data_IF_956932377769
#
_entry.id   IF_956932377769
#
_cell.length_a   1.000
_cell.length_b   1.000
_cell.length_c   1.000
_cell.angle_alpha   90.00
_cell.angle_beta   90.00
_cell.angle_gamma   90.00
#
_symmetry.space_group_name_H-M   'P 1'
#
loop_
_entity.id
_entity.type
_entity.pdbx_description
1 polymer ?
#
# COMPACT_ATOMS: atom_id res chain seq x y z
N UNK A 1 -25.79 9.33 32.13
CA UNK A 1 -26.26 10.02 30.92
C UNK A 1 -25.09 10.96 30.11
N UNK A 2 -24.19 10.61 29.51
CA UNK A 2 -23.44 11.55 28.84
C UNK A 2 -23.90 10.87 27.09
N UNK A 3 -24.97 11.57 26.53
CA UNK A 3 -24.60 12.03 25.04
C UNK A 3 -23.54 11.63 24.26
N UNK A 4 -23.03 10.76 23.56
CA UNK A 4 -21.93 11.34 22.87
C UNK A 4 -22.27 11.26 21.50
N UNK A 5 -22.28 12.45 20.88
CA UNK A 5 -22.29 13.27 19.39
C UNK A 5 -21.59 12.48 18.44
N UNK A 6 -22.47 11.87 17.76
CA UNK A 6 -21.84 11.70 16.40
C UNK A 6 -21.16 12.30 15.42
N UNK A 7 -20.06 13.16 14.96
CA UNK A 7 -19.84 14.03 14.39
C UNK A 7 -19.19 13.28 13.08
N UNK A 8 -20.08 13.64 11.94
CA UNK A 8 -19.28 13.73 10.68
C UNK A 8 -19.56 12.64 9.97
N UNK A 9 -20.10 11.78 9.43
CA UNK A 9 -20.76 11.02 8.38
C UNK A 9 -20.97 11.86 7.35
N UNK A 10 -20.18 12.24 6.55
CA UNK A 10 -20.60 13.16 5.13
C UNK A 10 -20.89 11.85 4.02
N UNK A 11 -21.47 11.26 3.47
CA UNK A 11 -22.04 10.50 2.81
C UNK A 11 -22.47 11.30 1.42
N UNK A 12 -21.87 10.78 0.81
CA UNK A 12 -21.87 11.24 -1.07
C UNK A 12 -22.72 9.91 -1.76
N UNK A 13 -23.86 9.69 -2.21
CA UNK A 13 -24.05 8.49 -2.61
C UNK A 13 -24.58 8.94 -4.15
N UNK A 14 -23.91 8.96 -5.07
CA UNK A 14 -24.76 8.73 -6.69
C UNK A 14 -24.28 7.52 -7.20
N UNK A 15 -25.42 6.21 -6.85
CA UNK A 15 -25.45 4.75 -7.81
C UNK A 15 -25.85 4.05 -7.07
N UNK A 16 -26.68 2.93 -7.56
CA UNK A 16 -27.31 2.05 -6.85
C UNK A 16 -26.36 1.06 -6.26
N UNK A 17 -27.11 0.70 -4.85
CA UNK A 17 -26.01 0.02 -3.96
C UNK A 17 -26.30 -1.13 -3.67
N UNK A 18 -25.59 -2.30 -3.46
CA UNK A 18 -25.83 -3.72 -2.87
C UNK A 18 -24.64 -3.72 -2.58
N UNK A 19 -24.43 -3.20 -1.73
CA UNK A 19 -23.25 -3.72 -0.64
C UNK A 19 -23.38 -4.24 0.68
N UNK A 20 -22.97 -5.08 1.30
CA UNK A 20 -22.94 -5.36 2.36
C UNK A 20 -22.48 -4.99 2.88
N UNK A 21 -21.71 -4.28 4.19
CA UNK A 21 -20.98 -3.61 5.11
C UNK A 21 -20.70 -4.33 6.00
N UNK A 22 -19.91 -5.09 6.52
CA UNK A 22 -19.07 -5.67 7.49
C UNK A 22 -18.02 -4.66 8.56
N UNK A 23 -18.59 -4.14 9.55
CA UNK A 23 -18.00 -2.80 10.01
C UNK A 23 -17.72 -3.27 11.09
N UNK A 24 -15.84 -3.17 10.91
CA UNK A 24 -15.19 -3.75 11.88
C UNK A 24 -14.59 -2.40 13.10
N UNK A 25 -15.28 -1.81 13.85
CA UNK A 25 -15.21 -0.89 14.99
C UNK A 25 -13.72 0.32 14.88
N UNK A 26 -14.37 1.38 14.80
CA UNK A 26 -13.92 2.50 14.78
C UNK A 26 -13.22 2.71 16.44
N UNK A 27 -12.25 2.25 17.01
CA UNK A 27 -12.17 2.49 18.45
C UNK A 27 -11.11 3.54 18.90
N UNK A 28 -11.32 4.51 18.47
CA UNK A 28 -11.22 6.12 19.44
C UNK A 28 -11.03 7.47 18.54
N UNK A 29 -11.05 7.93 19.22
CA UNK A 29 -11.59 9.51 18.91
C UNK A 29 -10.65 9.94 17.42
N UNK A 30 -11.47 10.39 16.41
CA UNK A 30 -10.67 11.35 15.14
C UNK A 30 -9.98 10.35 14.13
N UNK A 31 -11.22 9.14 14.58
CA UNK A 31 -10.30 8.42 12.96
C UNK A 31 -11.47 8.31 11.92
N UNK A 32 -11.14 9.00 10.89
CA UNK A 32 -11.92 8.84 9.67
C UNK A 32 -11.71 8.05 8.00
N UNK A 33 -12.92 7.32 7.96
CA UNK A 33 -12.93 6.28 6.98
C UNK A 33 -13.82 6.91 5.78
N UNK A 34 -13.43 7.03 4.26
CA UNK A 34 -13.88 7.38 3.07
C UNK A 34 -14.09 5.80 2.58
N UNK A 35 -14.79 5.49 1.71
CA UNK A 35 -15.38 4.47 1.29
C UNK A 35 -16.21 4.19 -0.15
N UNK A 36 -15.71 4.62 -1.58
CA UNK A 36 -16.43 4.80 -2.18
C UNK A 36 -16.47 3.15 -3.29
N UNK A 37 -17.49 2.70 -3.89
CA UNK A 37 -17.48 1.30 -4.19
C UNK A 37 -18.43 1.71 -5.34
N UNK A 38 -18.13 1.25 -6.89
CA UNK A 38 -18.72 0.93 -7.60
C UNK A 38 -18.37 -0.37 -8.88
N UNK A 39 -19.41 -0.73 -8.59
CA UNK A 39 -19.44 -2.04 -9.24
C UNK A 39 -19.93 -3.20 -8.95
N UNK A 40 -19.04 -4.43 -8.96
CA UNK A 40 -19.71 -5.54 -8.15
C UNK A 40 -18.82 -6.70 -7.34
N UNK A 41 -19.16 -7.06 -6.61
CA UNK A 41 -18.58 -8.49 -5.37
C UNK A 41 -17.17 -7.56 -5.15
N UNK A 42 -17.43 -6.45 -4.45
CA UNK A 42 -15.64 -5.53 -3.78
C UNK A 42 -16.08 -6.60 -2.11
N UNK A 43 -14.79 -7.27 -1.55
CA UNK A 43 -14.60 -7.33 -0.77
C UNK A 43 -13.87 -6.15 0.16
N UNK A 44 -14.73 -5.85 1.42
CA UNK A 44 -13.47 -4.98 2.03
C UNK A 44 -13.80 -4.80 3.35
N UNK A 45 -12.48 -4.84 3.93
CA UNK A 45 -12.68 -4.84 5.57
C UNK A 45 -11.52 -4.11 5.96
N UNK A 46 -12.03 -3.77 7.21
CA UNK A 46 -11.05 -2.63 7.49
C UNK A 46 -11.24 -2.32 9.25
N UNK A 47 -10.04 -2.66 9.65
CA UNK A 47 -10.05 -1.86 11.03
C UNK A 47 -9.07 -0.77 11.52
N UNK A 48 -9.30 -0.22 12.40
CA UNK A 48 -8.70 1.33 12.65
C UNK A 48 -8.91 1.56 14.36
N UNK A 49 -7.82 1.10 15.06
CA UNK A 49 -7.32 1.25 16.49
C UNK A 49 -6.52 2.19 16.71
N UNK A 50 -6.91 2.64 17.74
CA UNK A 50 -5.97 4.44 18.29
C UNK A 50 -6.63 5.83 17.57
N UNK A 51 -6.25 6.48 17.57
CA UNK A 51 -6.50 7.85 17.71
C UNK A 51 -5.91 8.78 16.08
N UNK A 52 -6.65 9.83 15.45
CA UNK A 52 -6.67 10.42 14.46
C UNK A 52 -6.07 9.45 12.92
N UNK A 53 -6.56 8.32 12.83
CA UNK A 53 -5.89 7.24 11.81
C UNK A 53 -7.18 7.96 10.49
N UNK A 54 -6.42 7.71 9.30
CA UNK A 54 -7.36 8.18 8.45
C UNK A 54 -7.63 6.63 7.38
N UNK A 55 -8.33 6.47 6.66
CA UNK A 55 -8.60 5.81 5.41
C UNK A 55 -9.19 6.24 4.20
N UNK A 56 -8.60 6.69 2.55
CA UNK A 56 -9.24 6.39 1.89
C UNK A 56 -9.21 5.88 0.87
N UNK A 57 -10.74 4.67 0.49
CA UNK A 57 -10.64 4.05 -0.36
C UNK A 57 -11.45 4.07 -1.61
N UNK A 58 -11.34 3.74 -2.71
CA UNK A 58 -11.75 4.08 -4.33
C UNK A 58 -11.55 2.59 -4.86
N UNK A 59 -12.83 1.87 -4.79
CA UNK A 59 -12.64 0.51 -5.77
C UNK A 59 -13.82 0.93 -6.78
N UNK A 60 -13.52 0.91 -8.18
CA UNK A 60 -14.54 0.94 -9.16
C UNK A 60 -13.68 -0.27 -10.00
N UNK A 61 -14.78 -1.28 -10.10
CA UNK A 61 -14.72 -2.93 -11.01
C UNK A 61 -15.78 -3.97 -10.54
N UNK A 62 -14.80 -5.18 -10.56
CA UNK A 62 -15.71 -6.55 -9.82
C UNK A 62 -14.42 -6.81 -9.52
N UNK A 63 -15.25 -8.01 -8.29
CA UNK A 63 -14.22 -8.73 -7.98
C UNK A 63 -12.62 -8.25 -7.34
N UNK A 64 -13.07 -7.14 -6.28
CA UNK A 64 -12.14 -5.57 -6.16
C UNK A 64 -11.72 -6.68 -4.30
N UNK A 65 -10.79 -6.71 -3.73
CA UNK A 65 -10.54 -7.07 -2.37
C UNK A 65 -9.34 -5.79 -1.96
N UNK A 66 -10.18 -5.58 -0.52
CA UNK A 66 -9.35 -4.37 -0.09
C UNK A 66 -8.94 -4.77 1.72
N UNK A 67 -8.15 -4.68 2.44
CA UNK A 67 -8.01 -4.94 3.66
C UNK A 67 -7.26 -3.75 4.25
N UNK A 68 -7.44 -3.17 5.20
CA UNK A 68 -6.93 -2.40 5.78
C UNK A 68 -6.37 -1.98 7.07
N UNK A 69 -5.59 -2.42 8.02
CA UNK A 69 -5.64 -2.48 9.16
C UNK A 69 -4.41 -0.99 9.90
N UNK A 70 -5.12 -0.59 10.56
CA UNK A 70 -3.83 0.56 11.37
C UNK A 70 -4.10 0.45 12.92
N UNK A 71 -3.09 0.21 13.78
CA UNK A 71 -3.29 0.36 15.00
C UNK A 71 -2.26 0.74 15.96
N UNK A 72 -2.34 2.19 16.11
CA UNK A 72 -2.08 3.47 16.49
C UNK A 72 -2.21 4.67 16.14
N UNK A 73 -1.42 6.18 15.81
CA UNK A 73 -2.07 7.28 15.78
C UNK A 73 -1.51 7.99 14.88
N UNK A 74 -2.38 8.02 14.09
CA UNK A 74 -2.52 9.73 12.93
C UNK A 74 -1.68 8.50 11.54
N UNK A 75 -1.98 7.24 11.64
CA UNK A 75 -1.66 6.40 10.37
C UNK A 75 -2.57 6.78 9.17
N UNK A 76 -2.30 7.24 7.86
CA UNK A 76 -3.39 7.33 6.92
C UNK A 76 -2.67 6.07 5.94
N UNK A 77 -4.40 5.74 5.21
CA UNK A 77 -3.87 4.77 4.21
C UNK A 77 -4.95 4.59 3.22
N UNK A 78 -4.35 5.05 1.99
CA UNK A 78 -5.08 5.79 0.64
C UNK A 78 -4.68 4.35 -0.12
N UNK A 79 -6.04 3.99 -0.95
CA UNK A 79 -6.50 2.04 -1.32
C UNK A 79 -7.21 2.97 -2.94
N UNK A 80 -6.70 2.74 -3.83
CA UNK A 80 -7.38 3.31 -5.45
C UNK A 80 -7.28 2.08 -6.11
N UNK A 81 -8.40 1.68 -6.35
CA UNK A 81 -8.63 -0.09 -7.32
C UNK A 81 -9.88 0.41 -8.41
N UNK A 82 -8.95 0.29 -9.65
CA UNK A 82 -9.55 0.28 -11.02
C UNK A 82 -9.39 -0.90 -12.14
N UNK A 83 -10.41 -1.84 -11.97
CA UNK A 83 -9.86 -3.03 -12.45
C UNK A 83 -11.30 -4.25 -12.61
N UNK A 84 -10.52 -5.39 -12.64
CA UNK A 84 -11.36 -6.61 -12.08
C UNK A 84 -9.90 -7.61 -11.52
N UNK A 85 -10.53 -8.29 -10.24
CA UNK A 85 -9.78 -9.45 -9.44
C UNK A 85 -8.37 -8.24 -9.04
N UNK A 86 -8.24 -7.26 -8.54
CA UNK A 86 -7.20 -6.44 -7.61
C UNK A 86 -7.55 -6.67 -6.04
N UNK A 87 -6.71 -7.02 -5.52
CA UNK A 87 -6.17 -7.39 -4.01
C UNK A 87 -5.02 -6.35 -3.69
N UNK A 88 -5.57 -5.70 -2.52
CA UNK A 88 -4.65 -4.41 -2.01
C UNK A 88 -5.02 -4.66 -0.41
N UNK A 89 -3.90 -4.73 0.09
CA UNK A 89 -3.81 -5.24 1.85
C UNK A 89 -2.51 -3.72 2.60
N UNK A 90 -3.37 -3.22 3.05
CA UNK A 90 -2.16 -1.89 4.03
C UNK A 90 -2.13 -2.34 5.54
N UNK A 91 -1.06 -2.78 6.28
CA UNK A 91 -1.17 -2.94 7.73
C UNK A 91 -0.28 -2.03 8.04
N UNK A 92 -0.68 -0.57 9.07
CA UNK A 92 0.02 0.13 9.66
C UNK A 92 0.15 -0.27 11.48
N UNK A 93 1.37 -0.30 12.03
CA UNK A 93 1.42 -0.69 13.95
C UNK A 93 2.72 0.05 13.92
N UNK A 94 1.88 0.96 14.55
CA UNK A 94 2.82 2.40 14.94
C UNK A 94 2.02 3.70 14.68
N UNK A 95 2.64 4.90 14.57
CA UNK A 95 2.18 6.33 14.19
C UNK A 95 3.04 6.92 13.27
N UNK A 96 2.02 7.81 12.93
CA UNK A 96 2.42 8.90 11.35
C UNK A 96 2.44 7.90 9.86
N UNK A 97 2.28 6.70 10.26
CA UNK A 97 2.66 5.75 8.86
C UNK A 97 1.69 6.11 7.96
N UNK A 98 2.72 6.15 6.55
CA UNK A 98 1.33 6.91 5.50
C UNK A 98 1.82 5.78 4.50
N UNK A 99 0.34 4.78 3.91
CA UNK A 99 0.38 3.55 2.94
C UNK A 99 -0.39 4.59 1.67
N UNK A 100 0.40 4.43 0.85
CA UNK A 100 -1.00 3.87 -0.96
C UNK A 100 -0.24 3.45 -1.63
N UNK A 101 -1.85 2.70 -1.48
CA UNK A 101 -1.59 1.76 -2.98
C UNK A 101 -2.99 2.10 -4.32
N UNK A 102 -2.28 2.53 -5.63
CA UNK A 102 -2.99 2.52 -6.44
C UNK A 102 -2.60 1.32 -7.25
N UNK A 103 -3.65 0.28 -7.99
CA UNK A 103 -3.97 -0.58 -9.03
C UNK A 103 -4.75 -0.09 -10.07
N UNK A 104 -4.52 -0.07 -11.20
CA UNK A 104 -5.34 0.07 -12.36
C UNK A 104 -4.57 -1.42 -13.46
N UNK A 105 -6.08 -2.33 -13.77
CA UNK A 105 -5.93 -3.46 -15.01
C UNK A 105 -6.67 -4.72 -14.46
N UNK A 106 -6.13 -5.53 -14.06
CA UNK A 106 -6.57 -6.57 -13.75
C UNK A 106 -5.50 -7.91 -13.30
N UNK A 107 -5.98 -8.70 -11.89
CA UNK A 107 -5.39 -10.13 -11.47
C UNK A 107 -3.90 -8.97 -10.88
N UNK A 108 -4.06 -7.80 -10.03
CA UNK A 108 -2.72 -7.48 -9.97
C UNK A 108 -2.98 -7.45 -8.57
N UNK A 109 -1.74 -7.84 -7.21
CA UNK A 109 -1.89 -8.27 -5.82
C UNK A 109 -0.66 -6.54 -5.97
N UNK A 110 -0.74 -6.02 -4.39
CA UNK A 110 0.00 -4.61 -3.86
C UNK A 110 -0.37 -4.99 -1.92
N UNK A 111 0.84 -4.93 -1.34
CA UNK A 111 0.73 -5.53 -0.22
C UNK A 111 1.85 -3.81 0.17
N UNK A 112 1.12 -3.26 1.16
CA UNK A 112 2.31 -2.40 1.95
C UNK A 112 2.32 -2.93 3.63
N UNK A 113 3.05 -2.77 4.27
CA UNK A 113 3.52 -3.26 5.71
C UNK A 113 4.32 -2.48 6.65
N UNK A 114 3.17 -1.76 7.35
CA UNK A 114 4.58 -0.84 8.27
C UNK A 114 4.63 -0.75 9.49
N UNK A 115 5.64 -1.29 10.13
CA UNK A 115 5.90 -1.32 11.35
C UNK A 115 6.48 -0.19 12.32
N UNK A 116 6.09 0.19 13.00
CA UNK A 116 7.19 1.48 13.34
C UNK A 116 6.36 3.09 13.27
N UNK A 117 7.30 4.16 12.67
CA UNK A 117 6.91 5.17 12.97
C UNK A 117 7.75 5.90 11.61
N UNK A 118 6.65 7.40 11.32
CA UNK A 118 6.52 7.56 10.03
C UNK A 118 7.16 6.74 8.83
N UNK A 119 6.75 6.00 8.90
CA UNK A 119 7.30 5.18 7.73
C UNK A 119 6.24 5.46 6.25
N UNK A 120 6.69 5.60 5.29
CA UNK A 120 5.94 6.02 3.79
C UNK A 120 5.88 4.88 2.64
N UNK A 121 5.42 4.89 2.12
CA UNK A 121 5.21 3.27 1.20
C UNK A 121 4.20 3.55 0.40
N UNK A 122 4.72 3.41 -1.21
CA UNK A 122 3.87 4.11 -2.33
C UNK A 122 3.89 2.81 -3.51
N UNK A 123 2.52 1.92 -3.84
CA UNK A 123 2.69 1.12 -4.63
C UNK A 123 1.82 1.34 -5.75
N UNK A 124 2.59 1.54 -6.78
CA UNK A 124 1.62 1.69 -8.42
C UNK A 124 1.50 0.80 -9.37
N UNK A 125 0.58 0.41 -9.99
CA UNK A 125 0.15 -1.02 -10.56
C UNK A 125 -0.84 -0.82 -12.10
N UNK A 126 0.08 -0.73 -12.99
CA UNK A 126 -0.87 -0.44 -13.97
C UNK A 126 -0.60 -1.68 -14.98
N UNK A 127 -1.11 -2.57 -15.33
CA UNK A 127 -1.51 -3.43 -16.07
C UNK A 127 -2.06 -5.14 -15.74
N UNK A 128 -1.17 -5.94 -15.93
CA UNK A 128 -1.85 -7.46 -15.61
C UNK A 128 -0.97 -8.67 -14.91
N UNK A 129 -1.46 -9.33 -13.84
CA UNK A 129 -0.96 -10.15 -13.34
C UNK A 129 0.65 -9.55 -12.32
N UNK A 130 0.38 -8.52 -12.15
CA UNK A 130 1.56 -7.70 -11.43
C UNK A 130 1.26 -8.08 -9.55
N UNK A 131 2.50 -7.96 -8.81
CA UNK A 131 2.82 -8.11 -7.47
C UNK A 131 3.92 -7.68 -6.83
N UNK A 132 3.73 -6.55 -6.14
CA UNK A 132 4.15 -5.55 -5.21
C UNK A 132 3.63 -5.87 -4.03
N UNK A 133 5.15 -5.68 -3.11
CA UNK A 133 5.26 -5.76 -1.92
C UNK A 133 6.08 -5.01 -0.80
N UNK A 134 5.76 -4.02 -0.29
CA UNK A 134 6.49 -3.29 0.39
C UNK A 134 6.63 -3.42 2.08
N UNK A 135 7.81 -3.64 2.62
CA UNK A 135 7.46 -3.90 4.13
C UNK A 135 8.75 -3.08 4.71
N UNK A 136 8.32 -1.99 6.12
CA UNK A 136 9.10 -1.66 6.73
C UNK A 136 9.42 -1.68 8.09
N UNK A 137 9.97 -2.04 8.53
CA UNK A 137 10.08 -2.32 10.03
C UNK A 137 11.54 -0.95 10.49
N UNK A 138 10.95 -0.14 11.32
CA UNK A 138 11.80 0.58 12.34
C UNK A 138 11.07 2.26 11.93
N UNK A 139 11.51 3.60 11.29
CA UNK A 139 11.30 4.48 11.30
C UNK A 139 11.89 5.26 9.63
N UNK A 140 11.13 6.38 9.59
CA UNK A 140 11.36 7.33 8.20
C UNK A 140 11.82 6.61 7.16
N UNK A 141 11.34 5.32 6.90
CA UNK A 141 11.51 4.30 6.11
C UNK A 141 10.62 5.01 4.83
N UNK A 142 11.27 4.79 3.30
CA UNK A 142 10.08 5.50 1.92
C UNK A 142 10.61 3.79 1.40
N UNK A 143 9.55 3.25 0.82
CA UNK A 143 9.46 2.25 -0.35
C UNK A 143 8.70 3.27 -1.51
N UNK A 144 8.91 2.91 -2.74
CA UNK A 144 8.28 3.48 -4.15
C UNK A 144 7.80 2.00 -4.85
N UNK A 145 7.39 1.51 -5.23
CA UNK A 145 7.00 0.28 -6.48
C UNK A 145 6.32 0.46 -7.55
N UNK A 146 6.81 1.02 -8.41
CA UNK A 146 6.13 1.49 -9.79
C UNK A 146 6.45 0.47 -10.91
N UNK A 147 5.26 -0.79 -11.12
CA UNK A 147 4.90 -1.59 -12.01
C UNK A 147 4.09 -1.44 -13.11
N UNK A 148 4.39 -1.43 -14.63
CA UNK A 148 3.85 -0.78 -16.14
C UNK A 148 3.96 -2.08 -16.50
N UNK A 149 2.84 -3.08 -16.73
CA UNK A 149 3.23 -4.27 -18.06
C UNK A 149 2.02 -5.21 -17.23
N UNK A 150 2.83 -6.40 -17.12
CA UNK A 150 2.31 -7.89 -16.80
C UNK A 150 3.40 -8.60 -16.50
N UNK A 151 2.96 -9.46 -15.40
CA UNK A 151 3.59 -10.57 -14.68
C UNK A 151 4.79 -10.03 -14.27
N UNK A 152 4.74 -8.57 -13.76
CA UNK A 152 6.20 -8.17 -12.99
C UNK A 152 6.11 -8.00 -11.46
N UNK A 153 7.25 -8.53 -10.55
CA UNK A 153 7.46 -8.94 -9.17
C UNK A 153 8.29 -7.64 -9.07
N UNK A 154 8.10 -7.42 -7.92
CA UNK A 154 8.69 -5.91 -6.96
C UNK A 154 8.34 -6.53 -5.40
N UNK A 155 10.05 -6.52 -4.56
CA UNK A 155 9.88 -6.82 -3.61
C UNK A 155 10.86 -5.97 -2.95
N UNK A 156 10.08 -5.36 -1.83
CA UNK A 156 11.45 -4.30 -0.74
C UNK A 156 10.89 -4.27 0.55
N UNK A 157 12.14 -4.77 1.38
CA UNK A 157 12.01 -5.04 2.77
C UNK A 157 12.89 -3.83 3.20
N UNK A 158 12.81 -3.25 4.02
CA UNK A 158 13.80 -1.90 4.88
C UNK A 158 14.01 -2.38 6.80
N UNK A 159 14.75 -2.47 6.87
CA UNK A 159 14.89 -2.70 8.25
C UNK A 159 15.87 -1.60 9.30
N UNK A 160 15.10 -1.10 9.92
CA UNK A 160 16.06 0.34 10.66
C UNK A 160 15.50 1.68 10.63
N UNK A 161 16.50 2.72 9.76
CA UNK A 161 15.59 4.46 10.00
C UNK A 161 16.38 4.59 8.46
N UNK A 162 15.49 5.48 7.88
CA UNK A 162 15.92 6.69 7.08
C UNK A 162 16.21 5.95 5.64
N UNK A 163 16.26 4.64 5.45
CA UNK A 163 16.13 3.56 4.16
C UNK A 163 15.37 4.02 3.41
N UNK A 164 16.13 4.18 1.68
CA UNK A 164 14.54 4.39 0.51
C UNK A 164 14.91 3.33 -0.29
N UNK A 165 13.76 2.53 -1.05
CA UNK A 165 13.71 2.03 -1.80
C UNK A 165 13.00 2.31 -3.30
N UNK A 166 13.77 2.59 -4.33
CA UNK A 166 12.63 3.00 -5.43
C UNK A 166 12.93 1.40 -6.18
N UNK A 167 11.88 1.22 -6.70
CA UNK A 167 12.02 -0.36 -8.19
C UNK A 167 10.82 0.52 -9.00
N UNK A 168 11.46 0.40 -10.35
CA UNK A 168 10.80 0.71 -11.71
C UNK A 168 10.57 -0.61 -12.57
N UNK A 169 9.71 -0.88 -12.80
CA UNK A 169 9.74 -1.90 -13.50
C UNK A 169 8.47 -1.53 -15.19
N UNK A 170 9.24 -1.69 -15.85
CA UNK A 170 8.63 -1.63 -17.49
C UNK A 170 8.41 -2.69 -18.37
N UNK A 171 7.69 -3.41 -18.96
CA UNK A 171 7.57 -4.43 -19.49
C UNK A 171 6.93 -5.48 -18.82
N UNK A 172 7.66 -6.98 -19.06
CA UNK A 172 6.69 -7.87 -18.75
C UNK A 172 8.05 -9.27 -18.07
N UNK A 173 7.52 -9.52 -17.11
CA UNK A 173 8.18 -10.57 -16.16
C UNK A 173 9.36 -10.05 -15.64
N UNK A 174 9.30 -8.75 -15.23
CA UNK A 174 10.51 -8.45 -14.25
C UNK A 174 10.66 -8.68 -12.90
N UNK A 175 11.95 -9.08 -12.24
CA UNK A 175 11.56 -9.65 -11.26
C UNK A 175 12.69 -8.60 -10.13
N UNK A 176 12.02 -7.91 -9.25
CA UNK A 176 13.39 -7.35 -8.48
C UNK A 176 12.17 -7.86 -7.30
N UNK A 177 13.98 -7.59 -6.20
CA UNK A 177 14.05 -7.92 -4.80
C UNK A 177 14.89 -7.13 -4.11
N UNK A 178 14.76 -6.34 -3.20
CA UNK A 178 15.35 -5.32 -2.61
C UNK A 178 15.36 -5.05 -1.33
N UNK A 179 16.68 -5.01 -0.12
CA UNK A 179 16.44 -5.81 1.16
C UNK A 179 17.47 -4.82 1.63
N UNK A 180 17.12 -3.79 2.75
CA UNK A 180 17.92 -2.75 3.01
C UNK A 180 17.81 -2.75 4.76
N UNK A 181 18.88 -3.59 5.18
CA UNK A 181 18.96 -3.70 6.78
C UNK A 181 20.56 -2.59 7.50
N UNK A 182 19.70 -1.54 8.19
CA UNK A 182 20.75 -0.10 8.79
C UNK A 182 19.86 0.94 8.48
N UNK A 183 21.09 2.07 8.68
CA UNK A 183 20.57 3.41 8.35
C UNK A 183 21.12 3.97 7.41
N UNK A 184 19.70 4.80 6.92
CA UNK A 184 20.22 5.41 5.59
C UNK A 184 21.06 4.89 4.05
N UNK A 185 20.36 3.70 3.88
CA UNK A 185 20.81 3.54 2.87
C UNK A 185 19.69 3.29 1.29
N UNK A 186 20.28 3.56 0.49
CA UNK A 186 19.42 3.78 -0.80
C UNK A 186 19.40 2.99 -2.16
N UNK A 187 18.93 2.38 -2.41
CA UNK A 187 18.00 1.60 -3.48
C UNK A 187 17.80 1.89 -4.34
N UNK A 188 18.13 1.80 -5.73
CA UNK A 188 17.17 2.74 -6.74
C UNK A 188 17.50 1.58 -8.06
N UNK A 189 16.52 0.81 -8.82
CA UNK A 189 16.25 -0.56 -9.56
C UNK A 189 15.36 0.00 -10.56
N UNK A 190 15.50 -0.05 -11.50
CA UNK A 190 15.22 0.05 -12.95
C UNK A 190 15.29 -0.92 -13.69
N UNK A 191 14.42 -1.67 -14.38
CA UNK A 191 14.20 -2.28 -14.96
C UNK A 191 12.91 -1.97 -16.48
N UNK A 192 13.78 -1.91 -17.70
CA UNK A 192 13.21 -1.64 -18.65
C UNK A 192 13.20 -3.02 -19.70
N UNK A 193 12.29 -3.87 -19.84
CA UNK A 193 12.28 -4.85 -21.13
C UNK A 193 11.57 -6.50 -20.61
N UNK A 194 12.58 -7.11 -20.55
CA UNK A 194 11.34 -8.64 -20.07
C UNK A 194 12.24 -9.28 -19.72
N UNK A 195 11.86 -10.23 -18.45
CA UNK A 195 12.72 -10.97 -17.98
C UNK A 195 14.05 -10.59 -17.08
N UNK A 196 13.67 -9.17 -16.80
CA UNK A 196 14.78 -8.91 -16.09
C UNK A 196 15.14 -8.81 -14.56
N UNK A 197 16.16 -9.54 -14.51
CA UNK A 197 16.59 -9.68 -12.85
C UNK A 197 17.02 -8.71 -11.90
N UNK A 198 16.81 -8.49 -10.40
CA UNK A 198 17.58 -7.33 -9.77
C UNK A 198 17.16 -7.89 -9.01
N UNK A 199 18.54 -8.04 -7.59
CA UNK A 199 18.62 -8.40 -6.72
C UNK A 199 19.51 -7.92 -5.56
N UNK A 200 18.75 -6.55 -4.94
CA UNK A 200 19.98 -5.95 -3.77
C UNK A 200 19.66 -6.14 -2.44
N UNK A 201 20.90 -6.75 -1.48
CA UNK A 201 20.62 -7.22 -0.17
C UNK A 201 22.21 -5.89 0.26
N UNK A 202 21.32 -4.89 1.04
CA UNK A 202 22.24 -3.91 1.62
C UNK A 202 22.65 -3.79 3.00
N UNK A 203 23.73 -4.47 3.74
CA UNK A 203 24.07 -4.92 5.33
C UNK A 203 24.82 -3.31 5.52
N UNK A 204 24.35 -2.64 6.49
CA UNK A 204 25.30 -1.09 6.52
C UNK A 204 24.63 0.33 6.83
N UNK A 205 25.25 1.31 6.91
CA UNK A 205 24.76 2.47 7.37
C UNK A 205 25.22 3.30 5.74
N UNK A 206 24.62 3.95 5.47
CA UNK A 206 25.04 5.20 4.39
C UNK A 206 25.48 4.17 3.11
N UNK A 207 24.94 3.35 2.47
CA UNK A 207 25.13 2.69 1.71
C UNK A 207 23.81 2.67 0.18
N UNK A 208 24.46 3.02 -0.89
CA UNK A 208 23.69 3.14 -2.05
C UNK A 208 24.12 2.75 -2.73
N UNK A 209 22.71 2.28 -4.02
CA UNK A 209 23.39 1.34 -5.22
C UNK A 209 22.15 1.32 -6.05
N UNK A 210 22.72 1.61 -7.27
CA UNK A 210 21.82 1.77 -8.63
C UNK A 210 21.77 1.17 -9.46
N UNK A 211 20.66 -0.18 -9.81
CA UNK A 211 20.33 -1.53 -10.81
C UNK A 211 19.77 -0.44 -12.02
N UNK A 212 20.33 -0.63 -13.14
CA UNK A 212 19.41 -0.36 -14.20
C UNK A 212 19.57 -1.46 -15.44
N UNK A 213 18.63 -2.39 -16.29
CA UNK A 213 18.44 -3.03 -17.38
C UNK A 213 17.88 -2.33 -18.05
N UNK A 214 18.38 -2.53 -18.99
CA UNK A 214 17.51 -2.18 -20.20
C UNK A 214 17.60 -3.27 -21.60
#
# INVERSE_FOLDING_TARGET
NQKVSMVGLRRIITGLLYCCFLCSSAHASDNEVYLEQVGSNHDTDFEQVGVGNYIDAVQSGDDLDLYISQDGNGNEALAYQTGSDLEARIEQDGNNNSAEIEQEGSNNFAQIVQQGNNNDALIEQDGSGNTAIAEQYGSDNYAALYQVGANNYAYAEQTGSGNSVTVEQFGNGNNSENIQVGNNNSIEAYQHGSGMEAHVEQHGDNLHVTITSE
#
